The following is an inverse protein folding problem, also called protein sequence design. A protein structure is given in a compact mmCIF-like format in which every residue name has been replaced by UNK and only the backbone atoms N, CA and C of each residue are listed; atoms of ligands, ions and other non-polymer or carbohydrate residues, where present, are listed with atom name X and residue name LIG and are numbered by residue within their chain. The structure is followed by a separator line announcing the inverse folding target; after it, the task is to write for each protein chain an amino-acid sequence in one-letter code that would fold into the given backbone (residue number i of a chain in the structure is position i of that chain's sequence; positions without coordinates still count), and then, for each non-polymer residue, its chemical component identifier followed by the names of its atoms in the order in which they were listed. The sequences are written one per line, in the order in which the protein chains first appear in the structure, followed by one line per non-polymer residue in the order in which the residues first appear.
data_IF_437499450791
#
_entry.id   IF_437499450791
#
_cell.length_a   1.000
_cell.length_b   1.000
_cell.length_c   1.000
_cell.angle_alpha   90.00
_cell.angle_beta   90.00
_cell.angle_gamma   90.00
#
_symmetry.space_group_name_H-M   'P 1'
#
loop_
_entity.id
_entity.type
_entity.pdbx_description
1 polymer ?
#
# COMPACT_ATOMS: atom_id res chain seq x y z
N UNK A 1 -6.62 11.02 4.36
CA UNK A 1 -5.95 10.93 2.70
C UNK A 1 -5.88 9.50 2.50
N UNK A 2 -6.23 9.15 1.32
CA UNK A 2 -5.86 7.90 1.12
C UNK A 2 -4.66 7.12 1.40
N UNK A 3 -4.38 6.01 2.20
CA UNK A 3 -3.40 5.54 2.52
C UNK A 3 -2.13 5.32 0.90
N UNK A 4 -0.75 5.78 1.64
CA UNK A 4 -0.05 5.88 0.29
C UNK A 4 0.12 4.37 -0.27
N UNK A 5 -0.02 3.53 -0.01
CA UNK A 5 -0.08 2.12 -0.18
C UNK A 5 -1.44 1.83 -1.40
N UNK A 6 -2.64 2.30 -1.47
CA UNK A 6 -3.78 2.30 -1.87
C UNK A 6 -3.43 3.06 -3.67
N UNK A 7 -2.28 4.36 -3.46
CA UNK A 7 -2.57 5.29 -4.65
C UNK A 7 -0.75 4.17 -5.36
N UNK A 8 -0.27 3.88 -4.49
CA UNK A 8 0.85 2.81 -5.18
C UNK A 8 0.90 1.87 -6.18
N UNK A 9 -0.24 1.25 -5.47
CA UNK A 9 -1.45 -0.10 -6.08
C UNK A 9 -1.74 0.42 -7.63
N UNK A 10 -2.58 1.45 -7.59
CA UNK A 10 -3.16 2.46 -9.02
C UNK A 10 -2.06 2.66 -9.65
N UNK A 11 -1.03 2.92 -9.84
CA UNK A 11 0.14 3.44 -10.48
C UNK A 11 1.00 2.20 -10.64
N UNK A 12 0.63 1.09 -10.15
CA UNK A 12 0.98 -0.42 -10.75
C UNK A 12 0.30 -0.60 -11.72
N UNK A 13 -0.90 -0.85 -11.45
CA UNK A 13 -1.73 -1.34 -12.20
C UNK A 13 -2.12 -0.53 -13.30
N UNK A 14 -1.86 0.73 -13.68
CA UNK A 14 -2.14 1.73 -14.75
C UNK A 14 -0.69 1.20 -15.51
N UNK A 15 0.51 1.01 -15.29
CA UNK A 15 1.55 0.62 -15.80
C UNK A 15 1.74 -0.80 -16.46
N UNK A 16 1.03 -1.95 -15.75
CA UNK A 16 0.83 -3.10 -16.40
C UNK A 16 -0.46 -3.12 -17.49
N UNK A 17 -1.39 -1.91 -17.37
CA UNK A 17 -1.66 -1.77 -18.41
C UNK A 17 -1.47 -1.26 -19.57
N UNK A 18 -0.47 -0.27 -19.90
CA UNK A 18 0.42 0.08 -20.44
C UNK A 18 1.14 -0.49 -21.33
N UNK A 19 2.08 -1.73 -20.64
CA UNK A 19 2.83 -2.27 -20.87
C UNK A 19 2.12 -3.82 -22.09
N UNK A 20 1.36 -3.48 -22.73
CA UNK A 20 0.43 -4.48 -24.02
C UNK A 20 2.02 -5.09 -25.30
N UNK A 21 2.60 -4.08 -24.74
CA UNK A 21 3.89 -4.41 -26.44
C UNK A 21 4.24 -6.07 -26.08
N UNK A 22 4.49 -6.34 -27.00
CA UNK A 22 4.78 -7.89 -27.51
C UNK A 22 6.15 -7.88 -27.50
N UNK A 23 7.46 -7.23 -27.09
CA UNK A 23 8.62 -6.93 -27.12
C UNK A 23 8.77 -7.43 -25.46
N UNK A 24 10.24 -8.26 -25.36
CA UNK A 24 10.53 -9.35 -24.17
C UNK A 24 10.79 -8.12 -23.33
N UNK A 25 10.92 -7.27 -23.15
CA UNK A 25 11.01 -6.59 -22.30
C UNK A 25 9.76 -5.98 -22.06
N UNK A 26 8.88 -4.85 -22.83
CA UNK A 26 7.28 -4.98 -21.76
C UNK A 26 6.76 -5.90 -21.24
N UNK A 27 7.11 -7.40 -21.42
CA UNK A 27 6.84 -8.63 -21.22
C UNK A 27 7.50 -9.19 -19.97
N UNK A 28 8.70 -8.70 -19.41
CA UNK A 28 9.62 -8.85 -18.34
C UNK A 28 8.93 -7.77 -17.23
N UNK A 29 8.46 -6.54 -17.78
CA UNK A 29 8.38 -5.17 -16.78
C UNK A 29 6.71 -5.46 -16.85
N UNK A 30 6.11 -6.24 -17.80
CA UNK A 30 4.63 -6.60 -17.28
C UNK A 30 4.77 -7.55 -15.81
N UNK A 31 5.37 -8.44 -16.04
CA UNK A 31 5.31 -9.54 -15.19
C UNK A 31 5.96 -9.18 -13.58
N UNK A 32 7.08 -8.00 -13.57
CA UNK A 32 7.45 -7.69 -12.59
C UNK A 32 6.37 -6.63 -11.83
N UNK A 33 5.84 -5.98 -12.89
CA UNK A 33 4.61 -5.40 -11.94
C UNK A 33 3.65 -6.00 -11.34
N UNK A 34 2.81 -6.78 -12.33
CA UNK A 34 1.98 -7.73 -12.10
C UNK A 34 2.24 -8.55 -10.47
N UNK A 35 3.77 -9.31 -10.34
CA UNK A 35 4.27 -9.84 -9.13
C UNK A 35 4.12 -9.00 -8.15
N UNK A 36 4.79 -7.60 -8.10
CA UNK A 36 4.68 -6.55 -7.21
C UNK A 36 3.36 -6.36 -6.95
N UNK A 37 2.25 -6.27 -7.80
CA UNK A 37 0.78 -5.97 -6.90
C UNK A 37 0.32 -7.21 -6.02
N UNK A 38 0.38 -8.64 -6.81
CA UNK A 38 -0.04 -9.95 -6.26
C UNK A 38 0.89 -9.35 -4.56
N UNK A 39 2.72 -9.42 -4.58
CA UNK A 39 3.05 -9.11 -2.96
C UNK A 39 2.58 -8.31 -2.42
N UNK A 40 2.14 -7.12 -2.96
CA UNK A 40 1.71 -6.04 -2.21
C UNK A 40 -0.06 -6.41 -1.65
N UNK A 41 -0.62 -7.15 -2.36
CA UNK A 41 -2.02 -7.70 -1.59
C UNK A 41 -1.86 -9.05 -0.42
N UNK A 42 -0.50 -9.91 -0.82
CA UNK A 42 -0.19 -10.31 0.68
C UNK A 42 0.71 -9.82 1.57
N UNK A 43 1.14 -8.86 1.56
CA UNK A 43 1.61 -8.12 2.38
C UNK A 43 0.89 -6.55 3.28
N UNK A 44 -0.48 -6.89 2.34
CA UNK A 44 -1.57 -5.66 2.83
C UNK A 44 -1.19 -5.25 4.42
N UNK A 45 -1.20 -4.42 4.80
CA UNK A 45 -0.34 -3.59 5.72
C UNK A 45 -1.49 -4.04 6.74
N UNK A 46 -1.80 -4.97 7.71
CA UNK A 46 -2.59 -5.15 8.67
C UNK A 46 -3.09 -3.40 9.20
N UNK A 47 -3.60 -2.76 9.50
CA UNK A 47 -3.89 -1.34 9.96
C UNK A 47 -2.92 -1.42 11.26
N UNK A 48 -2.00 -0.69 11.02
CA UNK A 48 -0.47 -0.51 12.36
C UNK A 48 -1.62 -0.18 13.07
N UNK A 49 -1.94 -1.03 14.09
CA UNK A 49 -2.02 -0.42 15.63
C UNK A 49 -1.45 0.50 15.93
N UNK A 50 -1.84 1.32 16.09
CA UNK A 50 -1.34 2.61 16.08
C UNK A 50 -0.28 2.47 17.02
N UNK A 51 1.41 2.47 16.38
CA UNK A 51 2.73 1.99 17.44
C UNK A 51 2.57 2.51 18.24
N UNK A 52 2.97 2.19 19.94
CA UNK A 52 2.77 2.70 21.01
C UNK A 52 3.80 3.72 21.18
N UNK A 53 3.42 5.03 20.21
CA UNK A 53 3.83 6.25 20.26
C UNK A 53 3.17 7.10 21.40
N UNK A 54 4.08 7.71 22.07
CA UNK A 54 3.62 8.69 23.41
C UNK A 54 2.60 10.04 23.01
N UNK A 55 1.89 9.64 22.03
CA UNK A 55 0.62 9.85 21.64
C UNK A 55 -0.82 9.53 22.72
N UNK A 56 -1.01 10.28 23.67
CA UNK A 56 -2.13 10.36 24.24
C UNK A 56 -3.31 10.39 23.34
N UNK A 57 -4.23 9.27 23.38
CA UNK A 57 -5.63 10.30 22.77
C UNK A 57 -6.08 11.12 24.15
N UNK A 58 -6.66 12.45 23.26
CA UNK A 58 -7.30 13.17 23.75
C UNK A 58 -8.59 13.06 25.09
N UNK A 59 -9.02 11.60 24.37
CA UNK A 59 -10.35 11.37 25.45
C UNK A 59 -9.73 9.98 26.13
N UNK A 60 -8.75 9.59 25.81
CA UNK A 60 -7.94 8.89 27.10
C UNK A 60 -7.69 9.72 27.97
N UNK A 61 -6.95 10.57 27.77
CA UNK A 61 -6.11 11.12 28.62
C UNK A 61 -7.33 11.75 29.72
N UNK A 62 -8.55 12.11 28.79
CA UNK A 62 -9.68 13.34 30.20
C UNK A 62 -10.33 12.28 31.06
N UNK A 63 -10.02 10.95 30.29
CA UNK A 63 -10.59 9.49 31.24
C UNK A 63 -9.84 8.80 32.50
N UNK A 64 -8.77 9.42 32.22
CA UNK A 64 -7.40 9.23 33.42
C UNK A 64 -7.43 10.10 34.32
N UNK A 65 -8.36 11.92 34.26
CA UNK A 65 -8.17 12.80 35.11
C UNK A 65 -9.56 12.61 35.47
N UNK A 66 -10.42 12.10 35.98
CA UNK A 66 -11.48 11.82 36.57
C UNK A 66 -11.49 10.80 37.62
#
# INVERSE_FOLDING_TARGET
MLPTYVLARDHLQRAATILQGEDQRSQQLRHIIERTISLMEELRPTPARPVDTNVLDLETFRQLRR
#
